data_IF_355417304395
#
_entry.id   IF_355417304395
#
_cell.length_a   1.000
_cell.length_b   1.000
_cell.length_c   1.000
_cell.angle_alpha   90.00
_cell.angle_beta   90.00
_cell.angle_gamma   90.00
#
_symmetry.space_group_name_H-M   'P 1'
#
loop_
_entity.id
_entity.type
_entity.pdbx_description
1 polymer ?
#
# COMPACT_ATOMS: atom_id res chain seq x y z
N UNK A 1 -1.89 -5.83 -37.01
CA UNK A 1 -2.34 -4.64 -35.85
C UNK A 1 -2.84 -3.87 -36.20
N UNK A 2 -4.09 -3.33 -36.61
CA UNK A 2 -4.37 -2.38 -37.58
C UNK A 2 -3.83 -0.85 -36.12
N UNK A 3 -2.98 -0.13 -36.90
CA UNK A 3 -3.02 1.60 -36.07
C UNK A 3 -3.76 2.10 -35.74
N UNK A 4 -3.26 2.77 -34.13
CA UNK A 4 -4.65 3.09 -33.61
C UNK A 4 -5.41 4.44 -34.38
N UNK A 5 -6.81 4.33 -34.17
CA UNK A 5 -7.52 5.41 -35.04
C UNK A 5 -6.70 6.24 -34.59
N UNK A 6 -6.52 7.90 -35.13
CA UNK A 6 -5.56 8.96 -34.89
C UNK A 6 -7.69 9.50 -33.74
N UNK A 7 -6.99 9.58 -32.63
CA UNK A 7 -7.94 10.87 -31.97
C UNK A 7 -8.53 11.78 -32.21
N UNK A 8 -8.86 12.38 -33.03
CA UNK A 8 -9.23 13.58 -33.76
C UNK A 8 -10.05 14.74 -33.09
N UNK A 9 -11.47 14.20 -33.06
CA UNK A 9 -12.62 14.53 -32.97
C UNK A 9 -13.07 15.11 -31.12
N UNK A 10 -13.81 16.06 -30.66
CA UNK A 10 -13.84 16.12 -28.98
C UNK A 10 -14.10 14.63 -28.58
N UNK A 11 -15.20 13.87 -29.36
CA UNK A 11 -15.69 12.88 -28.92
C UNK A 11 -15.45 11.67 -28.33
N UNK A 12 -13.94 11.48 -29.81
CA UNK A 12 -13.34 10.38 -29.84
C UNK A 12 -12.35 10.98 -28.48
N UNK A 13 -11.62 12.19 -28.55
CA UNK A 13 -11.21 12.45 -27.12
C UNK A 13 -11.65 12.46 -25.82
N UNK A 14 -12.86 12.75 -25.61
CA UNK A 14 -13.40 12.32 -24.23
C UNK A 14 -13.78 10.83 -24.32
N UNK A 15 -14.05 10.00 -25.12
CA UNK A 15 -14.18 8.93 -25.16
C UNK A 15 -12.77 8.21 -24.92
N UNK A 16 -11.88 8.25 -25.50
CA UNK A 16 -10.44 7.84 -25.27
C UNK A 16 -9.85 8.68 -23.66
N UNK A 17 -10.36 9.70 -23.45
CA UNK A 17 -9.94 9.74 -21.97
C UNK A 17 -10.07 8.95 -20.48
N UNK A 18 -11.83 8.84 -20.92
CA UNK A 18 -12.89 7.56 -20.47
C UNK A 18 -12.51 6.54 -19.91
N UNK A 19 -11.98 5.74 -21.12
CA UNK A 19 -10.93 4.66 -21.52
C UNK A 19 -9.47 4.13 -20.69
N UNK A 20 -8.92 5.88 -20.42
CA UNK A 20 -7.60 5.52 -19.79
C UNK A 20 -8.43 5.44 -18.50
N UNK A 21 -8.98 6.07 -17.90
CA UNK A 21 -9.51 6.44 -16.52
C UNK A 21 -10.02 4.98 -15.77
N UNK A 22 -11.01 4.66 -16.35
CA UNK A 22 -11.40 3.08 -16.44
C UNK A 22 -10.36 2.04 -16.13
N UNK A 23 -9.02 2.06 -17.28
CA UNK A 23 -8.14 1.10 -16.84
C UNK A 23 -7.16 1.66 -15.97
N UNK A 24 -7.16 2.22 -15.06
CA UNK A 24 -6.54 2.42 -13.62
C UNK A 24 -7.37 1.07 -12.66
N UNK A 25 -8.17 0.90 -12.77
CA UNK A 25 -8.49 -0.49 -12.01
C UNK A 25 -7.76 -2.05 -12.54
N UNK A 26 -7.69 -1.87 -13.85
CA UNK A 26 -7.29 -2.95 -14.83
C UNK A 26 -5.78 -2.45 -14.10
N UNK A 27 -4.99 -2.02 -14.03
CA UNK A 27 -3.57 -1.85 -13.96
C UNK A 27 -3.28 -2.19 -12.87
N UNK A 28 -4.06 -1.70 -11.48
CA UNK A 28 -3.93 -2.09 -10.34
C UNK A 28 -4.29 -3.86 -10.32
N UNK A 29 -5.05 -4.24 -10.72
CA UNK A 29 -5.18 -5.23 -10.44
C UNK A 29 -3.91 -6.08 -11.39
N UNK A 30 -3.36 -6.07 -12.78
CA UNK A 30 -2.15 -6.06 -13.34
C UNK A 30 -0.95 -6.08 -12.45
N UNK A 31 -0.69 -5.48 -11.64
CA UNK A 31 0.30 -4.97 -10.79
C UNK A 31 0.41 -5.97 -9.38
N UNK A 32 -0.67 -6.12 -9.12
CA UNK A 32 -1.39 -7.06 -8.11
C UNK A 32 -0.71 -8.53 -8.72
N UNK A 33 -1.41 -9.04 -9.41
CA UNK A 33 -1.15 -10.23 -10.45
C UNK A 33 0.47 -10.60 -10.09
N UNK A 34 0.90 -9.65 -10.92
CA UNK A 34 2.21 -9.08 -11.31
C UNK A 34 3.17 -9.77 -9.81
N UNK A 35 2.83 -8.93 -9.02
CA UNK A 35 3.37 -9.04 -7.91
C UNK A 35 3.55 -10.30 -6.87
N UNK A 36 2.45 -11.00 -7.40
CA UNK A 36 2.25 -12.65 -6.65
C UNK A 36 2.87 -13.20 -7.22
N UNK A 37 3.47 -13.05 -8.86
CA UNK A 37 3.94 -14.38 -9.62
C UNK A 37 3.13 -14.92 -10.69
N UNK A 38 1.55 -14.06 -10.70
CA UNK A 38 1.44 -14.64 -11.83
C UNK A 38 0.86 -14.12 -13.32
N UNK A 39 0.99 -14.97 -14.16
CA UNK A 39 1.45 -14.09 -15.44
C UNK A 39 -0.39 -13.91 -16.08
N UNK A 40 -0.30 -13.06 -16.59
CA UNK A 40 -1.49 -12.75 -17.19
C UNK A 40 -1.28 -12.74 -19.18
N UNK A 41 -2.01 -13.07 -19.77
CA UNK A 41 -2.21 -12.73 -21.07
C UNK A 41 -3.16 -11.76 -21.02
N UNK A 42 -2.24 -10.34 -21.44
CA UNK A 42 -2.90 -9.45 -21.69
C UNK A 42 -3.51 -8.77 -23.18
N UNK A 43 -3.42 -9.62 -24.36
CA UNK A 43 -4.38 -10.14 -25.19
C UNK A 43 -5.57 -10.10 -25.23
N UNK A 44 -5.65 -11.54 -24.41
CA UNK A 44 -6.84 -12.07 -24.06
C UNK A 44 -7.72 -11.31 -23.01
N UNK A 45 -7.20 -10.66 -21.73
CA UNK A 45 -7.78 -9.56 -21.12
C UNK A 45 -8.64 -8.37 -22.02
N UNK A 46 -7.97 -7.85 -22.65
CA UNK A 46 -8.33 -6.95 -23.62
C UNK A 46 -9.31 -7.32 -24.67
N UNK A 47 -9.19 -8.57 -25.14
CA UNK A 47 -10.05 -9.25 -26.09
C UNK A 47 -11.43 -9.28 -24.83
N UNK A 48 -11.26 -10.05 -23.66
CA UNK A 48 -12.25 -9.83 -22.60
C UNK A 48 -12.71 -8.51 -22.48
N UNK A 49 -12.48 -7.85 -22.26
CA UNK A 49 -13.37 -6.16 -22.19
C UNK A 49 -13.50 -5.78 -23.52
N UNK A 50 -13.18 -5.96 -24.32
CA UNK A 50 -14.14 -5.86 -26.02
C UNK A 50 -14.91 -6.22 -25.90
N UNK A 51 -14.85 -7.58 -25.93
CA UNK A 51 -15.89 -8.97 -25.76
C UNK A 51 -17.30 -7.81 -25.19
N UNK A 52 -17.08 -7.78 -23.86
CA UNK A 52 -18.19 -7.58 -22.91
C UNK A 52 -19.00 -5.98 -23.35
N UNK A 53 -17.99 -4.84 -23.90
CA UNK A 53 -18.60 -3.90 -24.02
C UNK A 53 -19.17 -3.80 -25.49
N UNK A 54 -19.23 -4.98 -26.21
CA UNK A 54 -19.74 -5.08 -28.02
C UNK A 54 -21.03 -6.51 -27.59
N UNK A 55 -21.12 -6.58 -26.07
CA UNK A 55 -22.18 -7.74 -26.25
C UNK A 55 -21.84 -9.04 -26.68
N UNK A 56 -20.70 -9.67 -27.16
CA UNK A 56 -20.10 -10.97 -27.57
C UNK A 56 -19.14 -11.60 -26.79
N UNK A 57 -19.50 -12.15 -25.73
CA UNK A 57 -18.69 -12.52 -24.31
C UNK A 57 -18.44 -13.91 -25.45
N UNK A 58 -17.91 -14.51 -25.28
CA UNK A 58 -17.12 -15.54 -25.33
C UNK A 58 -17.22 -17.05 -24.43
N UNK A 59 -17.68 -16.80 -23.32
CA UNK A 59 -17.60 -17.26 -22.06
C UNK A 59 -19.37 -17.24 -22.09
N UNK A 60 -20.22 -18.20 -21.33
CA UNK A 60 -21.28 -18.13 -20.87
C UNK A 60 -20.81 -18.14 -19.00
N UNK A 61 -22.54 -17.87 -18.83
CA UNK A 61 -22.19 -16.91 -17.44
C UNK A 61 -21.19 -18.57 -16.24
N UNK A 62 -21.56 -19.26 -16.53
CA UNK A 62 -20.95 -20.44 -15.73
C UNK A 62 -19.53 -21.17 -16.01
N UNK A 63 -18.96 -21.27 -17.01
CA UNK A 63 -17.27 -20.71 -17.68
C UNK A 63 -16.73 -19.69 -16.86
N UNK A 64 -17.64 -18.01 -16.78
CA UNK A 64 -16.96 -17.31 -16.35
C UNK A 64 -16.55 -17.09 -14.49
N UNK A 65 -17.44 -17.66 -13.73
CA UNK A 65 -17.92 -17.98 -12.69
C UNK A 65 -16.80 -18.90 -12.49
N UNK A 66 -16.37 -19.89 -13.22
CA UNK A 66 -15.76 -21.29 -12.96
C UNK A 66 -14.42 -20.61 -13.01
N UNK A 67 -14.02 -19.80 -13.77
CA UNK A 67 -12.67 -19.27 -14.23
C UNK A 67 -12.12 -18.10 -13.37
N UNK A 68 -12.97 -17.24 -12.95
CA UNK A 68 -12.66 -16.37 -11.87
C UNK A 68 -12.56 -16.78 -10.62
N UNK A 69 -13.28 -17.64 -10.03
CA UNK A 69 -12.96 -18.25 -8.73
C UNK A 69 -11.68 -19.13 -8.95
N UNK A 70 -11.26 -19.98 -9.89
CA UNK A 70 -9.95 -20.63 -9.88
C UNK A 70 -9.10 -19.42 -9.78
N UNK A 71 -9.32 -18.22 -10.60
CA UNK A 71 -8.18 -17.08 -10.51
C UNK A 71 -8.17 -16.88 -8.78
N UNK A 72 -8.94 -16.48 -8.39
CA UNK A 72 -9.40 -15.59 -6.90
C UNK A 72 -8.95 -16.79 -6.11
N UNK A 73 -9.10 -18.02 -5.81
CA UNK A 73 -8.19 -18.99 -5.12
C UNK A 73 -6.61 -19.03 -5.55
N UNK A 74 -6.45 -18.91 -6.68
CA UNK A 74 -4.54 -18.76 -6.73
C UNK A 74 -4.48 -17.48 -5.94
N UNK A 75 -5.08 -16.45 -6.31
CA UNK A 75 -4.33 -14.64 -5.61
C UNK A 75 -4.31 -15.11 -4.26
N UNK A 76 -5.67 -15.29 -3.75
CA UNK A 76 -5.56 -15.73 -2.00
C UNK A 76 -4.43 -16.74 -1.35
N UNK A 77 -4.37 -17.19 -2.47
CA UNK A 77 -3.01 -18.23 -1.83
C UNK A 77 -2.03 -17.68 -1.97
N UNK A 78 -1.81 -17.25 -3.18
CA UNK A 78 -0.06 -16.29 -2.68
C UNK A 78 -0.07 -15.30 -2.21
N UNK A 79 -1.37 -14.79 -2.30
CA UNK A 79 -1.21 -13.16 -0.98
C UNK A 79 -1.01 -14.11 0.21
N UNK A 80 -1.43 -14.87 0.73
CA UNK A 80 -1.63 -15.53 2.25
C UNK A 80 -0.27 -15.66 1.85
N UNK A 81 0.84 -15.96 0.75
CA UNK A 81 1.99 -16.69 1.22
C UNK A 81 3.25 -15.87 1.27
N UNK A 82 2.40 -14.61 0.80
CA UNK A 82 3.20 -13.46 0.63
C UNK A 82 3.40 -12.80 2.19
N UNK A 83 2.06 -12.11 2.43
CA UNK A 83 1.98 -12.52 3.88
C UNK A 83 3.24 -12.92 5.05
N UNK A 84 2.48 -14.17 4.81
CA UNK A 84 3.39 -15.00 5.64
C UNK A 84 4.97 -15.12 5.43
N UNK A 85 5.64 -14.66 4.01
CA UNK A 85 6.86 -14.33 4.17
C UNK A 85 7.56 -13.32 4.60
N UNK A 86 6.43 -12.09 4.30
CA UNK A 86 6.58 -10.87 4.87
C UNK A 86 6.98 -10.72 6.47
N UNK A 87 5.72 -11.16 7.36
CA UNK A 87 6.05 -11.42 8.61
C UNK A 87 7.40 -12.10 9.30
N UNK A 88 7.64 -12.93 8.80
CA UNK A 88 9.17 -13.92 9.07
C UNK A 88 10.28 -12.35 8.02
N UNK A 89 10.20 -12.24 7.76
CA UNK A 89 11.18 -10.87 6.91
C UNK A 89 10.88 -10.03 8.44
N UNK A 90 9.59 -9.32 8.64
CA UNK A 90 9.72 -8.48 9.79
C UNK A 90 10.18 -8.99 10.95
N UNK A 91 10.17 -10.15 11.05
CA UNK A 91 10.59 -10.72 12.72
C UNK A 91 12.32 -10.76 12.28
N UNK A 92 12.75 -11.31 11.52
CA UNK A 92 14.51 -11.17 11.04
C UNK A 92 14.99 -9.94 11.14
N UNK A 93 14.28 -8.91 10.40
CA UNK A 93 14.90 -7.43 10.46
C UNK A 93 14.72 -6.94 11.97
N UNK A 94 13.80 -7.44 12.64
CA UNK A 94 13.36 -6.73 14.36
C UNK A 94 14.47 -7.32 15.51
N UNK A 95 15.27 -8.80 14.56
CA UNK A 95 16.18 -9.43 15.55
C UNK A 95 17.09 -8.82 16.31
N UNK A 96 17.22 -8.54 17.79
CA UNK A 96 18.27 -7.71 18.60
C UNK A 96 17.67 -6.40 18.55
N UNK A 97 16.29 -5.43 18.11
CA UNK A 97 16.02 -4.40 18.45
C UNK A 97 15.51 -4.44 19.27
N UNK A 98 14.80 -3.10 20.30
CA UNK A 98 14.18 -2.68 21.19
C UNK A 98 12.88 -2.48 20.94
N UNK A 99 11.67 -3.92 20.79
CA UNK A 99 10.72 -3.49 20.14
C UNK A 99 9.56 -3.35 21.61
N UNK A 100 9.15 -1.71 21.60
CA UNK A 100 8.18 -0.94 22.32
C UNK A 100 6.91 -1.53 22.53
N UNK A 101 6.35 -1.67 21.45
CA UNK A 101 5.23 -2.19 20.87
C UNK A 101 4.49 -2.86 19.94
N UNK A 102 3.87 -3.81 20.02
CA UNK A 102 3.46 -4.56 18.93
C UNK A 102 1.60 -4.62 18.99
N UNK A 103 1.21 -4.33 17.88
CA UNK A 103 -0.08 -4.47 17.49
C UNK A 103 -0.47 -5.21 16.23
N UNK A 104 -0.73 -6.53 16.37
CA UNK A 104 -0.64 -7.57 15.55
C UNK A 104 0.19 -7.57 14.40
N UNK A 105 -0.12 -7.09 13.09
CA UNK A 105 1.83 -7.04 12.19
C UNK A 105 2.15 -6.06 11.96
N UNK A 106 2.02 -4.65 13.15
CA UNK A 106 2.57 -3.50 13.39
C UNK A 106 3.60 -3.56 14.88
N UNK A 107 4.99 -3.30 14.11
CA UNK A 107 5.92 -3.01 15.38
C UNK A 107 6.27 -1.32 15.94
N UNK A 108 6.37 -1.23 16.73
CA UNK A 108 7.05 0.10 17.68
C UNK A 108 8.32 -0.01 18.06
N UNK A 109 9.57 0.36 17.44
CA UNK A 109 10.75 0.19 17.46
C UNK A 109 11.14 1.28 18.22
N UNK A 110 11.97 1.18 19.31
CA UNK A 110 12.81 2.55 19.75
C UNK A 110 14.39 2.73 19.04
N UNK A 111 14.46 3.73 18.22
CA UNK A 111 16.22 3.62 16.88
C UNK A 111 16.52 4.46 18.15
N UNK A 112 15.97 5.66 18.85
CA UNK A 112 16.69 6.86 19.65
C UNK A 112 15.84 7.14 21.16
N UNK A 113 16.05 6.63 22.25
CA UNK A 113 15.81 7.01 23.76
C UNK A 113 14.99 8.67 23.42
N UNK A 114 14.08 8.34 23.81
CA UNK A 114 13.68 10.15 24.12
C UNK A 114 13.46 9.98 26.03
N UNK A 115 14.25 11.73 26.06
CA UNK A 115 13.58 12.37 27.32
C UNK A 115 12.19 12.54 28.40
N UNK A 116 11.51 13.17 28.32
CA UNK A 116 10.29 13.33 29.47
C UNK A 116 8.93 13.11 28.29
N UNK A 117 8.31 12.11 28.75
CA UNK A 117 7.11 11.57 28.61
C UNK A 117 6.00 13.39 27.28
N UNK A 118 5.20 12.61 26.51
CA UNK A 118 4.62 13.42 26.23
C UNK A 118 3.01 13.85 26.65
N UNK A 119 2.60 15.03 27.08
CA UNK A 119 0.90 15.52 27.67
C UNK A 119 0.08 16.29 26.94
N UNK A 120 -0.27 15.92 27.26
CA UNK A 120 -1.77 16.99 25.84
C UNK A 120 -1.51 18.62 26.07
N UNK A 121 -1.56 19.02 24.90
CA UNK A 121 -1.25 20.04 24.47
C UNK A 121 0.18 20.49 24.41
N UNK A 122 1.33 19.70 24.71
CA UNK A 122 2.23 19.27 24.74
C UNK A 122 2.86 20.08 23.09
N UNK A 123 3.23 21.11 22.75
CA UNK A 123 3.72 21.62 20.87
C UNK A 123 4.88 21.05 21.08
N UNK A 124 4.94 19.94 19.51
CA UNK A 124 6.28 19.41 19.10
C UNK A 124 6.14 19.85 17.51
N UNK A 125 7.40 19.23 16.77
CA UNK A 125 7.95 19.05 15.79
C UNK A 125 8.38 17.52 15.34
N UNK A 126 7.19 17.32 14.40
CA UNK A 126 7.42 15.38 14.37
C UNK A 126 8.24 15.33 12.56
N UNK A 127 9.45 15.36 12.74
CA UNK A 127 9.35 14.54 11.13
C UNK A 127 9.47 13.40 11.01
N UNK A 128 8.63 12.72 9.96
CA UNK A 128 8.25 11.84 8.87
C UNK A 128 9.21 11.36 8.27
N UNK A 129 9.61 10.04 8.39
CA UNK A 129 10.04 9.30 6.66
C UNK A 129 9.60 8.37 6.46
N UNK A 130 9.31 7.98 5.35
CA UNK A 130 8.83 6.42 4.90
C UNK A 130 9.19 6.36 3.84
N UNK A 131 9.62 4.97 4.29
CA UNK A 131 10.70 3.92 3.00
C UNK A 131 9.76 2.41 3.30
N UNK A 132 10.44 1.80 2.25
CA UNK A 132 10.37 0.16 2.11
C UNK A 132 11.45 -0.26 3.08
N UNK A 133 11.78 -1.71 3.13
CA UNK A 133 12.54 -2.37 4.44
C UNK A 133 13.85 -1.71 3.82
N UNK A 134 14.24 -1.74 2.31
CA UNK A 134 15.34 -1.73 1.51
C UNK A 134 15.68 -0.08 1.52
N UNK A 135 15.35 1.11 2.34
CA UNK A 135 15.58 2.05 2.37
C UNK A 135 15.01 3.28 0.80
N UNK A 136 14.65 2.59 0.10
CA UNK A 136 13.78 3.27 -1.33
C UNK A 136 12.31 4.19 -0.65
N UNK A 137 13.00 5.84 -0.40
CA UNK A 137 11.79 6.16 -0.07
C UNK A 137 10.35 5.87 -1.09
N UNK A 138 9.06 6.02 0.04
CA UNK A 138 8.14 5.78 -0.61
C UNK A 138 7.17 6.88 -0.81
N UNK A 139 7.69 8.34 0.54
CA UNK A 139 7.11 8.99 0.08
C UNK A 139 8.33 10.49 0.52
N UNK A 140 7.95 11.46 -0.17
CA UNK A 140 8.97 12.73 0.32
C UNK A 140 9.46 12.61 2.10
N UNK A 141 10.14 12.94 2.92
CA UNK A 141 10.34 13.56 3.95
C UNK A 141 9.43 14.88 4.31
N UNK A 142 8.22 14.55 5.27
CA UNK A 142 7.82 16.24 6.22
C UNK A 142 8.22 15.98 7.67
N UNK A 143 8.06 17.30 7.31
CA UNK A 143 8.13 17.70 9.13
C UNK A 143 7.04 18.91 9.39
N UNK A 144 6.53 19.00 10.10
CA UNK A 144 5.10 19.40 10.82
C UNK A 144 5.05 19.41 12.26
N UNK A 145 4.61 20.64 12.57
CA UNK A 145 4.13 21.10 14.18
C UNK A 145 2.70 20.27 14.31
N UNK A 146 2.91 20.29 15.65
CA UNK A 146 1.64 19.38 15.97
C UNK A 146 1.73 20.20 17.57
N UNK A 147 0.32 20.16 18.06
CA UNK A 147 -0.54 20.37 19.19
C UNK A 147 -0.74 18.45 20.00
N UNK A 148 -0.55 17.93 20.85
CA UNK A 148 -0.40 16.78 21.31
C UNK A 148 -1.86 16.54 21.53
N UNK A 149 -2.02 15.51 21.16
CA UNK A 149 -3.62 15.20 21.76
C UNK A 149 -4.06 13.95 21.97
N UNK A 150 -5.02 13.48 22.74
CA UNK A 150 -5.32 11.66 22.05
C UNK A 150 -6.35 11.58 21.17
N UNK A 151 -7.05 12.65 20.28
CA UNK A 151 -7.56 12.59 19.32
C UNK A 151 -6.65 12.30 18.06
N UNK A 152 -5.29 12.66 17.67
CA UNK A 152 -4.57 12.68 16.41
C UNK A 152 -4.31 11.15 16.43
N UNK A 153 -4.43 10.64 14.89
CA UNK A 153 -4.19 9.30 14.13
C UNK A 153 -3.54 8.34 14.95
N UNK A 154 -4.48 7.00 14.91
CA UNK A 154 -3.64 5.96 16.37
C UNK A 154 -1.78 6.05 16.29
N UNK A 155 -1.84 5.76 14.40
CA UNK A 155 0.14 5.44 14.75
C UNK A 155 0.11 6.56 14.94
N UNK A 156 0.22 7.39 14.66
CA UNK A 156 1.15 8.77 14.76
C UNK A 156 1.07 9.02 16.76
N UNK A 157 -0.41 8.99 17.50
CA UNK A 157 -0.23 9.01 18.83
C UNK A 157 0.80 8.14 19.30
N UNK A 158 0.90 7.03 18.71
CA UNK A 158 1.47 5.05 19.42
C UNK A 158 3.12 6.41 19.12
N UNK A 159 3.56 6.61 17.82
CA UNK A 159 4.70 6.83 17.58
C UNK A 159 5.85 7.97 18.76
N UNK A 160 4.44 8.91 18.64
CA UNK A 160 4.94 9.74 19.14
C UNK A 160 4.80 9.82 20.56
N UNK A 161 4.54 9.21 21.45
CA UNK A 161 4.15 8.46 22.89
C UNK A 161 4.94 7.76 22.88
N UNK A 162 5.74 7.15 22.63
CA UNK A 162 6.59 6.19 22.56
C UNK A 162 8.08 6.95 22.68
N UNK A 163 7.83 7.41 21.26
CA UNK A 163 9.30 8.28 21.18
C UNK A 163 9.68 9.18 22.16
N UNK A 164 8.74 9.91 22.89
CA UNK A 164 8.70 10.47 24.01
C UNK A 164 9.44 11.61 23.16
N UNK A 165 10.05 13.07 23.68
CA UNK A 165 10.74 14.40 24.15
C UNK A 165 12.39 14.17 23.34
N UNK A 166 12.30 14.23 22.29
CA UNK A 166 14.10 14.26 21.66
C UNK A 166 14.05 12.64 20.95
N UNK A 167 13.17 11.89 21.31
CA UNK A 167 13.65 10.35 20.48
C UNK A 167 13.35 10.26 19.07
N UNK A 168 13.12 9.25 19.08
CA UNK A 168 13.25 8.60 17.70
C UNK A 168 12.38 7.56 17.47
N UNK A 169 11.05 6.72 16.67
CA UNK A 169 10.26 5.56 16.90
C UNK A 169 10.62 5.29 15.58
N UNK A 170 10.73 4.08 15.27
CA UNK A 170 10.53 3.47 14.25
C UNK A 170 9.33 2.41 13.74
N UNK A 171 8.12 1.99 12.87
CA UNK A 171 6.81 1.93 13.17
C UNK A 171 7.45 0.42 11.68
N UNK A 172 7.83 -0.76 11.92
CA UNK A 172 7.51 -1.88 10.71
C UNK A 172 6.24 -2.06 10.82
N UNK A 173 5.68 -2.17 9.41
CA UNK A 173 4.45 -2.52 9.07
C UNK A 173 3.98 -3.24 7.48
N UNK A 174 3.10 -4.05 7.43
CA UNK A 174 2.64 -3.74 6.03
C UNK A 174 2.01 -2.85 5.28
N UNK A 175 2.28 -2.48 4.34
CA UNK A 175 1.00 -1.08 3.79
C UNK A 175 -0.56 -1.74 3.48
N UNK A 176 -0.92 -2.58 4.04
CA UNK A 176 -2.25 -2.66 4.19
C UNK A 176 -1.96 -2.35 6.19
N UNK A 177 -1.28 -2.30 6.14
CA UNK A 177 -1.65 -1.74 7.97
C UNK A 177 -1.36 -0.16 8.01
N UNK A 178 -1.49 0.48 7.11
CA UNK A 178 -1.40 1.94 6.82
C UNK A 178 -2.42 2.34 5.90
N UNK A 179 -2.66 1.46 4.80
CA UNK A 179 -3.65 1.92 4.03
C UNK A 179 -4.41 1.11 3.68
N UNK A 180 -6.10 1.73 3.61
CA UNK A 180 -7.20 1.22 3.40
C UNK A 180 -7.14 0.49 1.86
N UNK A 181 -7.53 -0.13 1.54
CA UNK A 181 -7.69 -0.86 0.24
C UNK A 181 -7.95 -0.24 -0.76
N UNK A 182 -8.79 1.42 -0.50
CA UNK A 182 -8.70 2.25 -2.13
C UNK A 182 -7.66 2.96 -1.57
N UNK A 183 -7.12 3.91 -0.71
CA UNK A 183 -6.41 4.23 -0.99
C UNK A 183 -5.35 4.37 -0.48
N UNK A 184 -4.65 2.93 -0.99
CA UNK A 184 -3.06 2.10 -0.85
C UNK A 184 -2.56 2.92 -2.57
N UNK A 185 -1.26 3.47 -2.43
CA UNK A 185 -1.05 4.41 -3.33
C UNK A 185 -0.25 3.25 -4.74
N UNK A 186 -0.47 3.36 -5.84
CA UNK A 186 -0.54 2.29 -6.98
C UNK A 186 1.34 1.83 -6.71
N UNK A 187 2.16 2.71 -6.14
CA UNK A 187 3.33 1.71 -6.45
C UNK A 187 3.26 0.84 -5.27
N UNK A 188 2.72 0.65 -4.10
CA UNK A 188 2.22 -0.08 -3.70
C UNK A 188 1.40 -1.52 -3.64
N UNK A 189 1.67 -2.58 -3.40
CA UNK A 189 0.83 -3.63 -2.56
C UNK A 189 0.45 -4.09 -1.33
N UNK A 190 -0.73 -4.50 -0.45
CA UNK A 190 -0.97 -4.33 0.52
C UNK A 190 -0.19 -5.23 1.56
N UNK A 191 0.94 -6.24 0.98
CA UNK A 191 1.67 -6.74 1.44
C UNK A 191 3.18 -6.63 1.71
N UNK A 192 3.98 -5.34 0.86
CA UNK A 192 4.43 -4.74 0.55
C UNK A 192 5.48 -4.31 2.13
N UNK A 193 6.54 -4.18 2.61
CA UNK A 193 6.87 -4.03 3.92
C UNK A 193 7.51 -2.48 3.87
N UNK A 194 6.52 -1.83 4.84
CA UNK A 194 7.46 -0.20 5.33
C UNK A 194 8.09 -0.19 6.15
N UNK A 195 8.76 0.81 6.37
CA UNK A 195 9.59 1.60 7.69
C UNK A 195 9.21 2.84 7.63
N UNK A 196 8.54 3.61 8.71
CA UNK A 196 7.82 4.50 8.66
C UNK A 196 9.40 5.46 10.56
N UNK A 197 9.76 6.33 10.18
CA UNK A 197 10.72 7.11 10.94
C UNK A 197 9.95 8.04 11.57
N UNK A 198 9.40 8.45 13.02
CA UNK A 198 8.85 9.15 13.44
C UNK A 198 9.73 9.95 14.54
N UNK A 199 10.61 11.33 14.23
CA UNK A 199 11.95 11.71 15.27
C UNK A 199 11.08 12.76 15.85
N UNK A 200 10.40 12.92 17.07
CA UNK A 200 9.41 14.24 17.93
C UNK A 200 10.77 15.30 18.61
N UNK A 201 10.57 16.30 18.29
CA UNK A 201 11.14 17.59 18.64
C UNK A 201 10.52 18.55 19.11
N UNK A 202 11.10 19.46 20.25
CA UNK A 202 10.22 20.77 20.77
C UNK A 202 10.02 21.80 19.62
#
# INVERSE_FOLDING_TARGET
TAAPAAIQTPLQRHSYAAGIILSEGIEKSLRLQKSLGLEVDKNALLAGVNDSIAGSRKMDTKQLNENYEALAEKMSEKEKAAYDRGFATLQSTLSGKTVLKQNQSMFFVEKKKGGAAIKNGDKLTVRLTQSRLDGKAVAPQKSFPIVYSDSIPYVLNQAITLAKKGGTVEVYCFASDMYPAEMLPSSLVGFDLLKYTFSVSK
#
